data_IF_720847816824
#
_entry.id   IF_720847816824
#
_cell.length_a   1.000
_cell.length_b   1.000
_cell.length_c   1.000
_cell.angle_alpha   90.00
_cell.angle_beta   90.00
_cell.angle_gamma   90.00
#
_symmetry.space_group_name_H-M   'P 1'
#
loop_
_entity.id
_entity.type
_entity.pdbx_description
1 polymer ?
#
# COMPACT_ATOMS: atom_id res chain seq x y z
N UNK A 1 -1.88 36.73 -15.46
CA UNK A 1 -1.87 37.53 -16.33
C UNK A 1 0.16 37.15 -16.87
N UNK A 2 0.58 38.13 -17.31
CA UNK A 2 1.61 37.58 -18.02
C UNK A 2 2.97 36.31 -17.33
N UNK A 3 2.71 36.51 -16.42
CA UNK A 3 3.54 35.37 -15.64
C UNK A 3 2.44 34.24 -15.83
N UNK A 4 1.18 33.71 -15.14
CA UNK A 4 0.37 33.01 -15.58
C UNK A 4 0.64 31.87 -17.04
N UNK A 5 0.28 33.31 -17.93
CA UNK A 5 0.50 32.76 -19.51
C UNK A 5 1.24 32.18 -19.96
N UNK A 6 2.98 32.74 -19.60
CA UNK A 6 4.20 31.93 -19.63
C UNK A 6 4.53 30.93 -18.68
N UNK A 7 3.91 30.46 -18.13
CA UNK A 7 3.89 29.43 -17.11
C UNK A 7 2.94 28.42 -18.23
N UNK A 8 2.13 28.69 -18.45
CA UNK A 8 1.21 27.94 -19.00
C UNK A 8 1.63 27.54 -20.54
N UNK A 9 1.69 28.15 -21.13
CA UNK A 9 2.61 28.29 -22.69
C UNK A 9 4.06 27.45 -22.54
N UNK A 10 4.62 27.56 -21.26
CA UNK A 10 5.67 26.66 -21.14
C UNK A 10 5.08 24.96 -20.94
N UNK A 11 4.19 25.24 -20.14
CA UNK A 11 3.94 23.54 -19.74
C UNK A 11 3.12 23.00 -21.01
N UNK A 12 2.28 24.04 -21.67
CA UNK A 12 1.97 23.13 -23.51
C UNK A 12 2.92 22.75 -24.23
N UNK A 13 4.09 23.48 -24.77
CA UNK A 13 5.34 23.02 -25.27
C UNK A 13 6.26 22.11 -24.10
N UNK A 14 6.61 22.23 -23.25
CA UNK A 14 6.86 21.03 -22.89
C UNK A 14 6.01 19.68 -23.18
N UNK A 15 4.92 19.13 -22.89
CA UNK A 15 3.56 18.42 -23.32
C UNK A 15 4.17 18.01 -24.18
N UNK A 16 3.85 19.18 -25.45
CA UNK A 16 3.79 18.86 -26.69
C UNK A 16 4.94 18.28 -27.68
N UNK A 17 6.13 18.67 -26.41
CA UNK A 17 7.87 18.43 -26.67
C UNK A 17 7.92 16.55 -26.52
N UNK A 18 7.13 16.31 -25.29
CA UNK A 18 7.36 15.20 -24.36
C UNK A 18 6.59 14.18 -24.88
N UNK A 19 6.36 14.10 -26.13
CA UNK A 19 5.62 12.75 -26.64
C UNK A 19 6.45 11.68 -26.99
N UNK A 20 5.80 10.53 -25.37
CA UNK A 20 7.22 9.30 -25.62
C UNK A 20 6.79 8.65 -27.30
N UNK A 21 7.55 8.30 -27.60
CA UNK A 21 7.48 7.66 -29.49
C UNK A 21 6.65 6.27 -28.59
N UNK A 22 5.84 5.79 -28.85
CA UNK A 22 5.19 4.48 -29.09
C UNK A 22 6.34 2.89 -28.89
N UNK A 23 6.29 2.59 -27.64
CA UNK A 23 7.46 1.48 -27.50
C UNK A 23 6.59 0.27 -27.92
N UNK A 24 6.75 -0.59 -28.74
CA UNK A 24 6.06 -1.75 -29.12
C UNK A 24 6.51 -2.62 -27.82
N UNK A 25 5.02 -2.71 -26.88
CA UNK A 25 5.43 -4.09 -25.80
C UNK A 25 5.04 -5.48 -26.52
N UNK A 26 6.52 -5.97 -26.65
CA UNK A 26 7.11 -7.10 -26.78
C UNK A 26 6.13 -7.96 -25.30
N UNK A 27 4.90 -8.82 -25.37
CA UNK A 27 4.65 -9.48 -23.91
C UNK A 27 5.95 -10.63 -23.90
N UNK A 28 5.99 -10.82 -22.94
CA UNK A 28 7.05 -11.81 -22.23
C UNK A 28 6.43 -12.56 -21.37
N UNK A 29 7.37 -13.79 -21.12
CA UNK A 29 6.41 -15.03 -20.10
C UNK A 29 7.62 -15.75 -19.42
N UNK A 30 8.48 -14.64 -18.97
CA UNK A 30 9.10 -14.83 -17.52
C UNK A 30 8.60 -15.00 -16.01
N UNK A 31 8.73 -16.36 -15.84
CA UNK A 31 8.03 -16.65 -14.54
C UNK A 31 8.07 -15.63 -13.54
N UNK A 32 7.39 -15.67 -13.17
CA UNK A 32 7.17 -14.79 -11.49
C UNK A 32 8.22 -15.12 -10.21
N UNK A 33 8.08 -14.76 -9.43
CA UNK A 33 8.60 -15.31 -8.41
C UNK A 33 8.00 -16.12 -7.33
N UNK A 34 6.67 -16.06 -7.30
CA UNK A 34 5.96 -16.51 -6.49
C UNK A 34 4.63 -17.02 -7.68
N UNK A 35 4.24 -18.54 -6.72
CA UNK A 35 3.21 -19.30 -7.51
C UNK A 35 1.70 -19.03 -7.03
N UNK A 36 1.59 -18.28 -6.06
CA UNK A 36 0.76 -17.98 -5.11
C UNK A 36 0.72 -16.55 -4.46
N UNK A 37 -0.42 -15.88 -4.83
CA UNK A 37 -0.16 -13.91 -4.65
C UNK A 37 -1.45 -13.86 -3.52
N UNK A 38 -1.01 -13.08 -2.72
CA UNK A 38 -2.24 -12.43 -1.65
C UNK A 38 -2.34 -11.19 -1.92
N UNK A 39 -3.38 -10.29 -1.53
CA UNK A 39 -4.16 -8.98 -1.64
C UNK A 39 -3.15 -7.89 -1.70
N UNK A 40 -2.04 -8.00 -1.13
CA UNK A 40 -0.75 -7.30 -1.63
C UNK A 40 -0.36 -7.31 -3.06
N UNK A 41 -0.49 -8.06 -4.17
CA UNK A 41 -0.48 -7.62 -5.41
C UNK A 41 -0.99 -6.75 -5.76
N UNK A 42 -1.98 -6.68 -4.93
CA UNK A 42 -2.95 -5.79 -5.62
C UNK A 42 -3.47 -6.02 -7.04
N UNK A 43 -4.14 -6.84 -7.54
CA UNK A 43 -4.97 -7.45 -8.59
C UNK A 43 -6.31 -7.13 -8.07
N UNK A 44 -6.24 -5.86 -8.95
CA UNK A 44 -7.72 -5.00 -9.15
C UNK A 44 -8.83 -5.47 -10.05
N UNK A 45 -7.95 -5.70 -11.31
CA UNK A 45 -8.61 -6.02 -12.77
C UNK A 45 -8.29 -7.25 -13.61
N UNK A 46 -9.23 -7.48 -14.36
CA UNK A 46 -8.91 -8.55 -15.72
C UNK A 46 -7.51 -8.61 -15.95
N UNK A 47 -7.39 -7.46 -16.69
CA UNK A 47 -5.62 -7.59 -17.52
C UNK A 47 -4.34 -7.35 -16.57
N UNK A 48 -4.81 -6.79 -15.07
CA UNK A 48 -3.74 -7.32 -14.04
C UNK A 48 -3.68 -9.36 -13.39
N UNK A 49 -4.82 -9.33 -13.56
CA UNK A 49 -5.07 -10.65 -13.51
C UNK A 49 -4.29 -11.99 -14.90
N UNK A 50 -4.29 -11.11 -15.66
CA UNK A 50 -3.71 -12.24 -17.04
C UNK A 50 -2.55 -11.78 -16.89
N UNK A 51 -2.03 -10.30 -16.39
CA UNK A 51 -1.10 -10.35 -16.38
C UNK A 51 -0.15 -11.57 -15.81
N UNK A 52 -0.31 -12.02 -14.20
CA UNK A 52 0.39 -12.75 -13.61
C UNK A 52 0.23 -13.97 -13.75
N UNK A 53 -1.27 -14.48 -14.50
CA UNK A 53 -1.66 -16.19 -14.96
C UNK A 53 -0.43 -16.01 -16.22
N UNK A 54 -0.07 -15.18 -17.18
CA UNK A 54 0.70 -15.10 -18.07
C UNK A 54 2.54 -15.39 -17.67
N UNK A 55 2.53 -15.03 -16.49
CA UNK A 55 4.20 -14.90 -15.82
C UNK A 55 3.50 -16.56 -14.76
N UNK A 56 2.86 -17.48 -14.88
CA UNK A 56 2.73 -18.70 -13.93
C UNK A 56 2.42 -18.46 -12.79
N UNK A 57 1.56 -17.36 -12.05
CA UNK A 57 1.29 -17.62 -11.00
C UNK A 57 -0.26 -18.29 -11.13
N UNK A 58 -0.20 -19.27 -10.17
CA UNK A 58 -1.73 -20.14 -10.10
C UNK A 58 -2.72 -20.02 -9.60
N UNK A 59 -2.48 -19.04 -8.67
CA UNK A 59 -3.61 -18.71 -7.42
C UNK A 59 -3.17 -17.39 -7.28
N UNK A 60 -4.10 -16.38 -6.91
CA UNK A 60 -4.21 -15.35 -6.37
C UNK A 60 -5.34 -14.52 -5.42
N UNK A 61 -5.35 -13.76 -4.35
CA UNK A 61 -6.44 -12.61 -4.00
C UNK A 61 -6.61 -11.39 -4.80
N UNK A 62 -7.83 -11.15 -4.88
CA UNK A 62 -7.93 -9.94 -5.51
C UNK A 62 -7.73 -8.94 -4.74
N UNK A 63 -7.39 -7.73 -4.73
CA UNK A 63 -7.08 -6.44 -3.67
C UNK A 63 -8.09 -6.41 -3.47
N UNK A 64 -8.11 -5.81 -1.80
CA UNK A 64 -9.51 -5.01 -1.40
C UNK A 64 -10.15 -3.96 -2.16
N UNK A 65 -9.80 -3.40 -2.85
CA UNK A 65 -10.28 -2.10 -3.88
C UNK A 65 -11.44 -2.59 -4.86
N UNK A 66 -11.23 -4.38 -5.39
CA UNK A 66 -12.27 -4.87 -5.96
C UNK A 66 -13.09 -5.71 -4.89
N UNK A 67 -12.48 -6.28 -3.82
CA UNK A 67 -13.79 -7.05 -3.22
C UNK A 67 -14.13 -6.43 -2.11
N UNK A 68 -14.12 -5.63 -1.89
CA UNK A 68 -14.76 -3.86 -0.80
C UNK A 68 -14.08 -4.84 0.77
N UNK A 69 -13.76 -5.97 0.53
CA UNK A 69 -13.09 -6.66 2.00
C UNK A 69 -12.10 -6.16 2.00
N UNK A 70 -11.92 -5.18 3.65
CA UNK A 70 -10.61 -4.85 3.94
C UNK A 70 -10.40 -5.19 5.70
N UNK A 71 -11.41 -6.19 6.07
CA UNK A 71 -11.05 -6.71 7.14
C UNK A 71 -9.87 -7.71 7.20
N UNK A 72 -8.91 -7.19 7.84
CA UNK A 72 -7.27 -7.51 8.41
C UNK A 72 -6.29 -7.73 7.64
N UNK A 73 -6.97 -6.41 6.57
CA UNK A 73 -5.79 -5.99 5.45
C UNK A 73 -5.12 -5.33 6.45
N UNK A 74 -3.72 -5.17 5.57
CA UNK A 74 -2.36 -3.90 5.96
C UNK A 74 -3.01 -2.90 4.75
N UNK A 75 -3.54 -2.08 5.27
CA UNK A 75 -3.92 -0.27 4.77
C UNK A 75 -2.22 0.10 4.33
N UNK A 76 -1.98 0.15 5.01
CA UNK A 76 -0.58 0.98 5.13
C UNK A 76 0.81 -0.25 5.86
N UNK A 77 2.10 -0.04 5.36
CA UNK A 77 2.94 0.02 6.43
C UNK A 77 4.10 0.31 5.84
N UNK A 78 4.72 0.86 7.59
CA UNK A 78 5.59 1.90 7.39
C UNK A 78 7.06 1.24 8.29
N UNK A 79 8.03 2.12 8.06
CA UNK A 79 8.89 2.01 8.97
C UNK A 79 9.01 2.96 10.00
N UNK A 80 8.22 4.30 10.52
CA UNK A 80 7.37 4.83 11.35
C UNK A 80 7.08 4.45 12.06
N UNK A 81 7.63 4.16 13.14
CA UNK A 81 6.83 3.10 14.09
C UNK A 81 6.57 4.24 15.22
N UNK A 82 5.20 4.39 15.73
CA UNK A 82 4.74 5.06 16.93
C UNK A 82 5.43 4.89 18.45
N UNK A 83 5.22 3.57 18.74
CA UNK A 83 6.24 3.03 19.80
C UNK A 83 7.19 3.31 20.20
N UNK A 84 8.00 3.59 18.98
CA UNK A 84 9.53 4.04 19.01
C UNK A 84 9.47 5.29 19.20
N UNK A 85 8.65 6.45 18.42
CA UNK A 85 8.56 7.65 18.60
C UNK A 85 8.08 8.11 20.32
N UNK A 86 7.04 7.10 21.06
CA UNK A 86 7.02 7.44 22.03
C UNK A 86 7.51 6.97 23.62
N UNK A 87 8.69 6.37 22.77
CA UNK A 87 10.08 5.82 23.76
C UNK A 87 9.43 4.51 24.16
N UNK A 88 9.05 3.57 23.56
CA UNK A 88 8.11 2.54 23.89
C UNK A 88 8.60 1.32 22.89
N UNK A 89 9.80 1.52 22.50
CA UNK A 89 10.19 0.57 21.75
C UNK A 89 10.93 -0.98 22.76
N UNK A 90 10.05 -1.58 21.98
CA UNK A 90 10.23 -3.28 22.93
C UNK A 90 12.03 -3.57 22.67
N UNK A 91 12.53 -3.59 21.71
CA UNK A 91 14.00 -3.56 21.23
C UNK A 91 14.87 -3.04 21.79
N UNK A 92 14.06 -1.88 22.87
CA UNK A 92 15.29 -0.96 23.53
C UNK A 92 15.06 -1.01 25.28
N UNK A 93 14.07 -2.54 25.54
CA UNK A 93 13.52 -3.31 27.22
C UNK A 93 12.86 -2.41 27.33
N UNK A 94 12.80 -1.05 27.37
CA UNK A 94 11.14 -0.43 27.84
C UNK A 94 9.85 -1.09 27.37
N UNK A 95 9.13 -1.64 28.19
CA UNK A 95 7.92 -2.46 28.45
C UNK A 95 6.86 -1.22 29.23
N UNK A 96 6.06 -0.53 28.59
CA UNK A 96 5.38 0.16 29.83
C UNK A 96 4.23 -1.11 29.44
N UNK A 97 3.32 -1.45 30.89
CA UNK A 97 2.04 -2.08 30.02
C UNK A 97 0.98 -1.38 29.12
N UNK A 98 0.51 -0.23 29.78
CA UNK A 98 -0.03 0.74 28.82
C UNK A 98 0.10 0.59 27.44
N UNK A 99 1.37 0.24 26.84
CA UNK A 99 1.66 0.30 25.82
C UNK A 99 1.50 -1.22 25.13
N UNK A 100 1.33 -2.09 25.93
CA UNK A 100 0.94 -3.76 25.51
C UNK A 100 -0.36 -3.63 24.87
N UNK A 101 -1.64 -2.94 25.25
CA UNK A 101 -2.38 -2.43 24.70
C UNK A 101 -2.22 -2.51 23.51
N UNK A 102 -3.76 -3.20 22.29
CA UNK A 102 -4.02 -2.78 21.49
C UNK A 102 -3.75 -1.20 21.02
N UNK A 103 -3.44 -0.65 20.09
CA UNK A 103 -2.82 0.71 19.82
C UNK A 103 -4.19 1.15 18.39
N UNK A 104 -4.44 2.16 18.67
CA UNK A 104 -5.75 2.90 17.17
C UNK A 104 -5.47 3.77 16.85
N UNK A 105 -5.71 4.35 15.57
CA UNK A 105 -6.19 5.56 15.50
C UNK A 105 -7.20 5.82 14.62
N UNK A 106 -7.76 6.78 14.95
CA UNK A 106 -9.29 7.67 14.58
C UNK A 106 -8.72 8.50 13.56
N UNK A 107 -9.50 8.45 12.56
CA UNK A 107 -9.55 8.85 11.32
C UNK A 107 -11.22 9.42 10.66
N UNK A 108 -11.68 10.48 11.41
CA UNK A 108 -13.19 10.46 11.35
C UNK A 108 -13.85 9.78 12.06
N UNK A 109 -14.93 8.79 11.02
CA UNK A 109 -15.65 7.54 11.61
C UNK A 109 -15.07 6.51 11.35
N UNK A 110 -13.93 6.20 10.92
CA UNK A 110 -12.74 5.34 11.06
C UNK A 110 -11.81 4.89 11.72
N UNK A 111 -11.57 3.61 12.28
CA UNK A 111 -11.13 3.47 13.52
C UNK A 111 -9.99 2.01 12.74
N UNK A 112 -8.59 2.44 12.66
CA UNK A 112 -7.60 1.63 12.18
C UNK A 112 -6.95 1.14 13.43
N UNK A 113 -6.52 -0.14 13.49
CA UNK A 113 -5.71 -0.73 14.80
C UNK A 113 -4.69 -1.02 14.01
N UNK A 114 -3.53 -0.66 15.24
CA UNK A 114 -1.96 0.02 14.78
C UNK A 114 -1.13 -1.69 15.28
N UNK A 115 -0.64 -2.71 14.08
CA UNK A 115 0.46 -4.03 14.26
C UNK A 115 1.77 -3.26 14.32
N UNK A 116 2.48 -4.02 15.15
CA UNK A 116 4.00 -3.53 15.73
C UNK A 116 4.27 -5.17 15.16
N UNK A 117 5.29 -4.85 14.15
CA UNK A 117 6.44 -6.44 13.64
C UNK A 117 7.51 -5.50 14.19
N UNK A 118 7.53 -6.03 15.71
CA UNK A 118 9.43 -5.44 15.87
C UNK A 118 10.49 -6.24 15.55
N UNK A 119 10.14 -7.32 14.94
CA UNK A 119 11.10 -8.62 14.27
C UNK A 119 11.95 -7.30 12.74
N UNK A 120 10.50 -7.13 12.19
CA UNK A 120 10.55 -6.65 10.89
C UNK A 120 11.29 -4.92 10.81
N UNK A 121 11.19 -4.28 12.29
CA UNK A 121 10.63 -2.91 12.42
C UNK A 121 9.93 -2.48 11.44
N UNK A 122 8.53 -2.49 11.09
CA UNK A 122 7.40 -2.19 10.59
C UNK A 122 6.32 -1.63 11.36
N UNK A 123 5.45 -0.80 11.27
CA UNK A 123 4.33 -0.39 11.98
C UNK A 123 3.42 -0.67 10.82
N UNK A 124 2.01 -1.41 10.84
CA UNK A 124 0.77 -1.69 9.53
C UNK A 124 0.02 -1.35 10.44
N UNK A 125 -0.85 -0.82 9.86
CA UNK A 125 -2.05 -0.07 10.01
C UNK A 125 -3.37 -0.91 9.19
N UNK A 126 -4.12 -1.42 9.83
CA UNK A 126 -5.29 -2.39 9.21
C UNK A 126 -7.03 -2.08 9.97
N UNK A 127 -7.59 -1.97 8.63
CA UNK A 127 -8.81 -1.62 9.13
C UNK A 127 -9.69 -2.17 10.73
N UNK A 128 -9.49 -1.67 11.55
CA UNK A 128 -10.70 -1.99 12.84
C UNK A 128 -11.58 -2.99 12.18
N UNK A 129 -11.88 -3.48 13.09
CA UNK A 129 -13.33 -3.96 13.00
C UNK A 129 -14.67 -3.40 14.39
N UNK A 130 -15.22 -2.75 13.67
CA UNK A 130 -16.41 -1.73 14.15
C UNK A 130 -16.14 -2.49 16.25
N UNK A 131 -15.96 -1.40 16.88
CA UNK A 131 -15.45 -1.56 18.28
C UNK A 131 -16.89 -1.60 18.46
N UNK A 132 -17.73 -2.93 19.06
CA UNK A 132 -19.31 -3.30 19.67
C UNK A 132 -18.95 -2.58 20.59
N UNK A 133 -19.60 -1.39 21.15
CA UNK A 133 -19.89 -0.63 22.31
C UNK A 133 -21.04 -1.47 23.11
#
# INVERSE_FOLDING_TARGET
>A
TLRREAIEDLDNKRIAQNRPLPTPLTANTFAYFSNNLDYKANIINEKSASFYKRHGVKSFEYGPEKTKQYDGCALMTTKYCLRFELGQCTKNGKNDPQFSQRLFLRNNNNWFELKFDCKECVMRIEKAAPLLN
#
